data_IF_149799561582
#
_entry.id   IF_149799561582
#
_cell.length_a   1.000
_cell.length_b   1.000
_cell.length_c   1.000
_cell.angle_alpha   90.00
_cell.angle_beta   90.00
_cell.angle_gamma   90.00
#
_symmetry.space_group_name_H-M   'P 1'
#
loop_
_entity.id
_entity.type
_entity.pdbx_description
1 polymer ?
#
# COMPACT_ATOMS: atom_id res chain seq x y z
N UNK A 1 5.61 4.31 -9.25
CA UNK A 1 5.13 4.15 -8.30
C UNK A 1 4.30 5.33 -7.28
N UNK A 2 6.11 5.41 -6.52
CA UNK A 2 5.78 6.80 -5.28
C UNK A 2 5.28 7.78 -5.79
N UNK A 3 5.50 8.54 -6.91
CA UNK A 3 5.36 9.48 -7.84
C UNK A 3 3.13 9.44 -7.36
N UNK A 4 2.81 8.67 -7.88
CA UNK A 4 1.89 8.18 -7.92
C UNK A 4 0.96 8.71 -6.44
N UNK A 5 1.35 7.75 -5.43
CA UNK A 5 0.65 7.81 -3.60
C UNK A 5 0.89 9.18 -3.44
N UNK A 6 2.24 9.82 -3.67
CA UNK A 6 2.35 11.44 -3.15
C UNK A 6 1.28 11.97 -3.36
N UNK A 7 0.87 11.91 -5.05
CA UNK A 7 -0.34 12.98 -5.15
C UNK A 7 -1.47 12.71 -4.30
N UNK A 8 -1.95 11.90 -3.73
CA UNK A 8 -2.95 11.35 -3.04
C UNK A 8 -2.92 12.03 -1.72
N UNK A 9 -2.25 12.87 -1.84
CA UNK A 9 -2.44 13.90 -0.62
C UNK A 9 -3.19 14.57 -0.73
N UNK A 10 -3.37 14.94 -1.85
CA UNK A 10 -4.26 16.26 -1.97
C UNK A 10 -5.98 15.53 -2.48
N UNK A 11 -6.77 16.11 -2.18
CA UNK A 11 -7.94 15.81 -1.66
C UNK A 11 -8.43 15.19 -3.11
N UNK A 12 -8.49 16.35 -4.45
CA UNK A 12 -9.12 16.28 -5.54
C UNK A 12 -8.45 14.91 -6.51
N UNK A 13 -7.01 14.97 -5.86
CA UNK A 13 -6.42 13.56 -6.55
C UNK A 13 -6.91 12.22 -6.23
N UNK A 14 -7.31 12.61 -4.52
CA UNK A 14 -8.36 11.11 -4.06
C UNK A 14 -9.48 10.98 -4.78
N UNK A 15 -10.46 11.84 -5.25
CA UNK A 15 -11.60 12.14 -5.72
C UNK A 15 -11.13 11.40 -7.54
N UNK A 16 -10.32 11.72 -7.92
CA UNK A 16 -10.17 11.64 -9.37
C UNK A 16 -9.07 10.22 -9.60
N UNK A 17 -8.27 9.40 -8.52
CA UNK A 17 -8.39 8.45 -8.59
C UNK A 17 -9.51 7.41 -8.20
N UNK A 18 -10.17 7.45 -7.00
CA UNK A 18 -11.58 6.71 -6.71
C UNK A 18 -12.60 6.39 -7.98
N UNK A 19 -12.44 7.58 -8.50
CA UNK A 19 -13.49 7.89 -10.06
C UNK A 19 -12.99 6.94 -11.11
N UNK A 20 -11.57 6.39 -11.07
CA UNK A 20 -11.23 5.69 -11.84
C UNK A 20 -9.50 5.35 -11.92
N UNK A 21 -9.10 4.34 -11.21
CA UNK A 21 -7.95 4.38 -10.58
C UNK A 21 -6.93 3.56 -12.20
N UNK A 22 -7.26 2.72 -13.03
CA UNK A 22 -6.53 2.62 -13.74
C UNK A 22 -6.29 4.10 -14.65
N UNK A 23 -7.09 4.72 -14.94
CA UNK A 23 -7.26 5.58 -15.86
C UNK A 23 -6.02 6.99 -15.39
N UNK A 24 -6.43 6.69 -13.91
CA UNK A 24 -5.37 7.42 -13.43
C UNK A 24 -4.30 6.65 -12.80
N UNK A 25 -3.45 5.99 -13.08
CA UNK A 25 -2.20 5.13 -13.42
C UNK A 25 -1.77 5.77 -14.41
N UNK A 26 -2.49 5.50 -15.55
CA UNK A 26 -1.83 5.79 -16.68
C UNK A 26 -1.14 7.28 -16.99
N UNK A 27 -1.46 7.98 -16.31
CA UNK A 27 -0.69 9.31 -16.16
C UNK A 27 0.86 9.74 -15.27
N UNK A 28 0.89 8.53 -14.51
CA UNK A 28 1.98 8.38 -13.45
C UNK A 28 3.47 7.58 -14.57
N UNK A 29 3.09 7.12 -15.54
CA UNK A 29 4.41 5.91 -16.41
C UNK A 29 4.64 4.94 -15.18
N UNK A 30 3.76 4.27 -14.84
CA UNK A 30 3.92 3.21 -14.13
C UNK A 30 4.32 1.46 -14.89
N UNK A 31 5.18 0.68 -14.87
CA UNK A 31 5.45 -0.50 -15.60
C UNK A 31 3.32 -1.20 -15.44
N UNK A 32 3.52 -2.20 -16.16
CA UNK A 32 2.37 -2.60 -16.55
C UNK A 32 2.20 -3.81 -14.98
N UNK A 33 3.14 -4.27 -14.48
CA UNK A 33 3.40 -5.24 -13.16
C UNK A 33 2.85 -3.62 -11.97
N UNK A 34 3.76 -2.88 -11.93
CA UNK A 34 2.92 -1.53 -10.87
C UNK A 34 1.90 -1.36 -11.35
N UNK A 35 1.28 -1.09 -12.21
CA UNK A 35 -0.25 -0.74 -12.24
C UNK A 35 -0.89 -2.08 -11.63
N UNK A 36 -0.57 -3.14 -12.15
CA UNK A 36 -1.77 -4.44 -11.78
C UNK A 36 -1.28 -4.43 -10.22
N UNK A 37 -0.01 -4.68 -9.66
CA UNK A 37 -0.18 -4.54 -7.77
C UNK A 37 -0.96 -3.11 -7.75
N UNK A 38 -0.92 -2.34 -7.77
CA UNK A 38 -1.72 -0.86 -7.37
C UNK A 38 -3.33 -1.58 -7.56
N UNK A 39 -3.79 -1.81 -8.75
CA UNK A 39 -4.91 -2.01 -9.09
C UNK A 39 -5.69 -3.05 -7.91
N UNK A 40 -5.05 -4.50 -8.00
CA UNK A 40 -4.99 -5.13 -7.02
C UNK A 40 -4.73 -5.33 -5.63
N UNK A 41 -4.28 -4.08 -5.54
CA UNK A 41 -4.00 -4.20 -3.75
C UNK A 41 -2.63 -5.04 -3.40
N UNK A 42 -2.62 -5.50 -4.29
CA UNK A 42 -0.83 -6.34 -4.05
C UNK A 42 0.11 -5.58 -3.16
N UNK A 43 0.17 -5.35 -1.75
CA UNK A 43 0.67 -4.73 -1.16
C UNK A 43 2.70 -5.51 -1.05
N UNK A 44 2.96 -6.37 -1.09
CA UNK A 44 4.29 -6.93 -1.26
C UNK A 44 4.79 -7.04 -2.97
N UNK A 45 3.91 -7.37 -3.86
CA UNK A 45 4.25 -6.86 -5.02
C UNK A 45 4.58 -5.21 -5.69
N UNK A 46 3.81 -4.49 -4.24
CA UNK A 46 4.09 -2.52 -4.86
C UNK A 46 5.61 -2.71 -3.67
N UNK A 47 6.11 -3.27 -2.86
CA UNK A 47 7.32 -3.17 -1.83
C UNK A 47 8.43 -3.65 -3.50
N UNK A 48 8.10 -4.73 -3.37
CA UNK A 48 9.14 -5.36 -4.51
C UNK A 48 9.70 -4.86 -5.88
N UNK A 49 8.54 -4.67 -6.08
CA UNK A 49 8.78 -3.10 -7.61
C UNK A 49 8.96 -2.01 -6.92
N UNK A 50 9.50 -1.39 -5.82
CA UNK A 50 10.37 -0.62 -5.81
C UNK A 50 9.24 0.65 -4.94
N UNK A 51 8.43 0.10 -5.07
CA UNK A 51 7.42 0.94 -4.12
C UNK A 51 8.04 1.36 -2.48
N UNK A 52 7.78 2.60 -1.95
CA UNK A 52 8.31 2.82 -0.50
C UNK A 52 7.64 2.70 0.41
N UNK A 53 7.48 1.86 1.62
CA UNK A 53 6.05 1.68 2.55
C UNK A 53 5.69 3.44 2.67
N UNK A 54 6.28 3.88 2.80
CA UNK A 54 5.88 5.52 3.22
C UNK A 54 4.65 5.83 2.53
N UNK A 55 5.27 6.24 1.37
CA UNK A 55 4.18 5.81 -0.24
C UNK A 55 2.93 5.01 -0.27
N UNK A 56 3.10 3.80 -0.25
CA UNK A 56 2.51 2.72 -0.33
C UNK A 56 1.56 3.17 0.86
N UNK A 57 1.69 3.10 1.69
CA UNK A 57 0.85 3.39 3.11
C UNK A 57 -0.65 4.45 2.55
N UNK A 58 0.07 5.34 1.63
CA UNK A 58 -0.82 6.43 1.73
C UNK A 58 -1.90 6.08 0.61
N UNK A 59 -1.93 4.65 0.08
CA UNK A 59 -3.09 4.14 -0.53
C UNK A 59 -3.48 3.07 0.58
N UNK A 60 -3.20 2.80 1.32
CA UNK A 60 -3.85 1.57 2.53
C UNK A 60 -4.76 2.31 3.55
N UNK A 61 -4.33 3.75 3.70
CA UNK A 61 -5.01 4.84 4.45
C UNK A 61 -6.49 5.43 3.64
N UNK A 62 -6.46 5.14 2.19
CA UNK A 62 -7.76 5.71 1.49
C UNK A 62 -8.47 4.29 1.37
N UNK A 63 -7.99 3.61 1.39
CA UNK A 63 -8.82 2.12 1.58
C UNK A 63 -9.23 1.72 3.13
N UNK A 64 -8.67 2.65 4.15
CA UNK A 64 -9.17 2.78 5.81
C UNK A 64 -8.27 1.49 6.22
N UNK A 65 -6.92 1.20 5.83
CA UNK A 65 -6.33 0.17 6.57
C UNK A 65 -5.01 0.67 7.27
N UNK A 66 -4.79 0.37 8.09
CA UNK A 66 -3.63 0.47 9.15
C UNK A 66 -2.14 -0.40 8.48
N UNK A 67 -1.59 0.54 9.81
CA UNK A 67 -0.03 0.04 9.25
C UNK A 67 0.26 -1.54 9.85
N UNK A 68 -0.62 -1.50 10.38
CA UNK A 68 -0.45 -3.22 11.10
C UNK A 68 -1.23 -4.14 10.50
N UNK A 69 -2.24 -4.02 9.76
CA UNK A 69 -2.78 -4.58 8.67
C UNK A 69 -1.59 -4.90 7.69
N UNK A 70 -1.26 -3.43 6.86
CA UNK A 70 0.38 -4.18 6.37
C UNK A 70 1.23 -4.66 6.91
N UNK A 71 1.68 -4.65 7.92
CA UNK A 71 2.58 -5.07 8.91
C UNK A 71 2.19 -6.79 8.87
N UNK A 72 0.87 -7.12 8.40
CA UNK A 72 0.28 -8.78 8.86
C UNK A 72 0.70 -9.22 7.35
N UNK A 73 0.25 -8.72 6.08
CA UNK A 73 0.36 -8.78 4.72
C UNK A 73 1.93 -9.01 4.45
N UNK A 74 3.50 -8.22 4.98
CA UNK A 74 4.22 -8.20 4.90
C UNK A 74 4.95 -9.31 5.62
N UNK A 75 4.52 -9.98 6.58
CA UNK A 75 4.82 -11.26 7.78
C UNK A 75 3.84 -12.64 6.67
N UNK A 76 3.23 -12.32 6.28
CA UNK A 76 2.80 -13.23 5.67
C UNK A 76 1.21 -14.02 6.83
N UNK A 77 1.27 -13.35 8.27
CA UNK A 77 0.55 -13.06 9.45
C UNK A 77 -1.15 -12.69 8.88
N UNK A 78 -2.08 -13.10 9.43
CA UNK A 78 -2.87 -12.46 9.81
C UNK A 78 -3.39 -10.92 10.62
N UNK A 79 -4.15 -9.89 10.32
CA UNK A 79 -3.79 -8.71 11.27
C UNK A 79 -3.99 -9.01 12.45
N UNK A 80 -4.92 -9.92 12.97
CA UNK A 80 -4.98 -10.11 14.51
C UNK A 80 -3.90 -11.01 14.69
N UNK A 81 -3.22 -11.69 14.01
CA UNK A 81 -1.77 -12.47 14.36
C UNK A 81 -0.72 -11.68 15.48
N UNK A 82 -0.65 -10.53 14.14
CA UNK A 82 0.27 -9.25 13.78
C UNK A 82 0.26 -8.45 14.71
N UNK A 83 -1.30 -8.08 15.26
CA UNK A 83 -1.31 -7.60 16.26
C UNK A 83 -1.10 -8.30 17.42
N UNK A 84 -1.47 -9.46 17.81
CA UNK A 84 -0.97 -10.03 19.18
C UNK A 84 0.78 -10.65 19.34
N UNK A 85 1.63 -10.44 18.38
CA UNK A 85 2.57 -10.72 17.88
C UNK A 85 3.60 -9.48 18.79
N UNK A 86 3.17 -7.93 18.01
CA UNK A 86 3.21 -6.86 18.63
C UNK A 86 3.23 -7.37 20.02
N UNK A 87 1.83 -7.09 20.55
CA UNK A 87 1.71 -7.33 22.11
C UNK A 87 2.43 -7.46 22.68
N UNK A 88 2.51 -8.86 22.45
CA UNK A 88 3.33 -10.25 22.84
C UNK A 88 5.42 -9.91 23.34
N UNK A 89 5.46 -8.28 22.64
CA UNK A 89 6.89 -7.75 22.92
C UNK A 89 7.35 -7.81 21.12
N UNK A 90 6.56 -7.64 20.41
CA UNK A 90 7.08 -7.89 18.96
C UNK A 90 8.24 -9.27 18.67
N UNK A 91 8.48 -9.16 17.21
CA UNK A 91 9.29 -10.24 16.58
C UNK A 91 10.76 -9.70 17.44
N UNK A 92 11.49 -10.90 18.11
CA UNK A 92 13.07 -11.11 19.03
C UNK A 92 13.70 -11.01 17.63
N UNK A 93 14.77 -9.94 17.40
CA UNK A 93 16.06 -10.96 16.56
C UNK A 93 16.74 -12.63 17.49
N UNK A 94 17.08 -13.23 16.87
CA UNK A 94 17.51 -14.77 17.65
C UNK A 94 18.96 -14.16 17.61
#
# INVERSE_FOLDING_TARGET
MNKLFMSLRDAGNRERFAAGEAAYCQGFGLTAEQERAVLDRDWQAMIDLGGSIFYVYKLAMMDGRSMQYLGGVFTGMGEDDFLAAMRAGGRRDG
#
